data_IF_787585165586
#
_entry.id   IF_787585165586
#
_cell.length_a   1.000
_cell.length_b   1.000
_cell.length_c   1.000
_cell.angle_alpha   90.00
_cell.angle_beta   90.00
_cell.angle_gamma   90.00
#
_symmetry.space_group_name_H-M   'P 1'
#
loop_
_entity.id
_entity.type
_entity.pdbx_description
1 polymer ?
#
# COMPACT_ATOMS: atom_id res chain seq x y z
N UNK A 1 7.49 5.33 -17.93
CA UNK A 1 6.39 5.04 -17.20
C UNK A 1 5.45 4.90 -17.62
N UNK A 2 4.73 3.76 -17.46
CA UNK A 2 3.21 4.22 -18.25
C UNK A 2 2.59 4.94 -17.25
N UNK A 3 1.90 6.16 -17.93
CA UNK A 3 0.50 6.54 -16.86
C UNK A 3 -0.72 5.81 -17.09
N UNK A 4 -0.82 4.85 -15.85
CA UNK A 4 -1.82 4.39 -15.79
C UNK A 4 -2.64 4.83 -14.90
N UNK A 5 -3.92 5.25 -15.58
CA UNK A 5 -4.98 6.46 -14.93
C UNK A 5 -6.15 5.27 -13.96
N UNK A 6 -5.82 5.90 -12.79
CA UNK A 6 -6.66 4.79 -11.41
C UNK A 6 -7.69 5.84 -11.35
N UNK A 7 -8.87 5.52 -11.51
CA UNK A 7 -10.05 6.16 -11.67
C UNK A 7 -11.15 5.80 -10.67
N UNK A 8 -11.60 6.83 -9.37
CA UNK A 8 -12.80 5.71 -8.32
C UNK A 8 -13.66 6.51 -8.98
N UNK A 9 -14.86 4.78 -8.89
CA UNK A 9 -15.88 6.09 -9.14
C UNK A 9 -16.83 6.48 -8.01
N UNK A 10 -18.13 7.68 -8.50
CA UNK A 10 -18.99 8.42 -7.64
C UNK A 10 -18.90 7.71 -6.41
N UNK A 11 -18.64 8.31 -5.10
CA UNK A 11 -18.84 7.59 -4.03
C UNK A 11 -18.02 6.39 -3.41
N UNK A 12 -17.43 6.11 -4.54
CA UNK A 12 -15.98 4.96 -3.83
C UNK A 12 -14.81 5.23 -3.22
N UNK A 13 -14.68 4.60 -2.05
CA UNK A 13 -13.68 4.56 -1.29
C UNK A 13 -12.40 4.09 -1.74
N UNK A 14 -11.21 4.63 -2.15
CA UNK A 14 -9.94 3.97 -2.27
C UNK A 14 -9.82 3.57 -1.53
N UNK A 15 -9.52 2.09 -1.59
CA UNK A 15 -9.31 0.44 -0.62
C UNK A 15 -7.38 0.28 -0.95
N UNK A 16 -6.58 0.43 -0.11
CA UNK A 16 -5.13 0.52 -0.42
C UNK A 16 -4.91 -0.81 0.41
N UNK A 17 -4.81 -2.28 -0.49
CA UNK A 17 -3.41 -2.90 0.29
C UNK A 17 -2.08 -3.47 0.02
N UNK A 18 -1.14 -3.18 1.08
CA UNK A 18 -0.08 -2.90 0.89
C UNK A 18 0.69 -3.83 1.48
N UNK A 19 1.27 -4.46 1.04
CA UNK A 19 2.53 -5.40 1.64
C UNK A 19 3.97 -5.25 1.67
N UNK A 20 4.24 -5.15 2.17
CA UNK A 20 5.81 -5.06 2.25
C UNK A 20 6.87 -6.41 2.71
N UNK A 21 7.50 -6.46 2.06
CA UNK A 21 8.30 -7.70 2.40
C UNK A 21 10.18 -7.39 2.36
N UNK A 22 10.66 -7.59 3.01
CA UNK A 22 12.03 -6.77 3.16
C UNK A 22 12.21 -5.36 2.44
N UNK A 23 12.61 -5.54 0.82
CA UNK A 23 12.82 -4.35 0.35
C UNK A 23 11.88 -4.42 -1.20
N UNK A 24 10.92 -4.65 -1.31
CA UNK A 24 9.36 -5.08 -1.95
C UNK A 24 8.20 -4.46 -0.92
N UNK A 25 7.56 -3.83 -1.85
CA UNK A 25 6.18 -2.93 -1.76
C UNK A 25 5.54 -3.28 -2.95
N UNK A 26 4.68 -4.24 -2.33
CA UNK A 26 3.41 -4.18 -3.19
C UNK A 26 1.89 -3.25 -3.12
N UNK A 27 1.25 -2.75 -3.99
CA UNK A 27 0.13 -2.07 -3.33
C UNK A 27 -0.93 -2.36 -4.45
N UNK A 28 -2.21 -2.85 -4.26
CA UNK A 28 -3.35 -2.67 -4.66
C UNK A 28 -4.09 -1.95 -4.00
N UNK A 29 -4.69 -1.47 -5.51
CA UNK A 29 -5.99 -0.06 -5.37
C UNK A 29 -7.36 -1.17 -6.10
N UNK A 30 -8.12 -0.83 -4.83
CA UNK A 30 -9.25 -1.35 -4.81
C UNK A 30 -9.71 -2.58 -6.01
N UNK A 31 -8.57 -3.36 -6.02
CA UNK A 31 -8.78 -4.46 -5.96
C UNK A 31 -8.60 -5.02 -7.85
N UNK A 32 -8.31 -3.62 -8.30
CA UNK A 32 -8.49 -3.35 -9.97
C UNK A 32 -6.74 -3.36 -10.76
N UNK A 33 -6.18 -2.25 -9.70
CA UNK A 33 -4.26 -2.22 -9.79
C UNK A 33 -3.60 -2.61 -9.20
N UNK A 34 -2.47 -3.19 -9.45
CA UNK A 34 -1.33 -3.22 -8.62
C UNK A 34 -0.23 -2.46 -9.12
N UNK A 35 0.35 -2.33 -8.34
CA UNK A 35 1.94 -1.76 -8.23
C UNK A 35 3.19 -2.21 -7.64
N UNK A 36 4.02 -2.68 -8.09
CA UNK A 36 5.22 -2.88 -7.19
C UNK A 36 6.42 -2.04 -7.30
N UNK A 37 7.07 -1.84 -6.29
CA UNK A 37 8.24 -1.09 -5.95
C UNK A 37 9.30 -1.11 -5.33
N UNK A 38 10.89 -1.33 -5.42
CA UNK A 38 11.79 -1.68 -4.93
C UNK A 38 12.53 -0.55 -4.24
N UNK A 39 12.34 -0.70 -2.64
CA UNK A 39 12.51 0.50 -1.62
C UNK A 39 14.09 -0.25 -0.75
N UNK A 40 14.80 0.63 -0.42
CA UNK A 40 15.71 0.48 1.03
C UNK A 40 15.43 0.90 1.89
N UNK A 41 14.79 0.56 3.03
CA UNK A 41 13.71 0.92 3.87
C UNK A 41 14.81 1.50 4.91
N UNK A 42 15.06 2.30 5.55
CA UNK A 42 15.72 2.96 6.81
C UNK A 42 15.43 2.78 8.13
N UNK A 43 13.69 2.81 8.21
CA UNK A 43 13.23 2.22 9.64
C UNK A 43 11.68 1.64 9.31
N UNK A 44 11.58 1.04 10.79
CA UNK A 44 10.35 0.13 10.53
C UNK A 44 8.99 0.88 10.77
N UNK A 45 8.93 2.37 10.93
CA UNK A 45 8.02 2.96 11.21
C UNK A 45 7.02 3.02 10.05
N UNK A 46 5.86 2.96 10.13
CA UNK A 46 3.98 3.33 9.55
C UNK A 46 3.49 4.79 9.95
N UNK A 47 3.20 5.77 9.23
CA UNK A 47 2.88 6.66 9.03
C UNK A 47 1.72 7.16 7.84
N UNK A 48 1.12 7.92 8.44
CA UNK A 48 0.16 8.21 7.34
C UNK A 48 0.00 10.36 7.46
N UNK A 49 0.01 10.24 6.21
CA UNK A 49 0.04 11.93 5.57
C UNK A 49 -0.81 12.06 4.53
N UNK A 50 -1.65 13.50 4.57
CA UNK A 50 -2.45 13.95 3.77
C UNK A 50 -1.42 14.82 3.17
N UNK A 51 -1.38 15.74 2.24
CA UNK A 51 -0.81 16.74 1.60
C UNK A 51 -1.82 17.62 0.68
N UNK A 52 -2.05 18.56 0.38
CA UNK A 52 -3.10 19.23 -0.48
C UNK A 52 -4.46 19.66 -0.06
N UNK A 53 -4.71 19.13 1.19
CA UNK A 53 -6.07 18.63 1.70
C UNK A 53 -6.37 18.05 3.04
N UNK A 54 -7.19 17.63 3.39
CA UNK A 54 -7.83 16.43 4.27
C UNK A 54 -7.92 15.34 3.70
N UNK A 55 -7.95 14.00 4.56
CA UNK A 55 -7.85 13.18 4.14
C UNK A 55 -8.67 12.14 5.16
N UNK A 56 -9.90 11.81 5.07
CA UNK A 56 -10.90 10.81 5.52
C UNK A 56 -10.53 10.05 6.01
N UNK A 57 -9.90 9.00 6.55
CA UNK A 57 -9.64 7.66 6.81
C UNK A 57 -10.52 6.98 7.65
N UNK A 58 -11.69 5.95 6.80
CA UNK A 58 -12.72 5.12 7.45
C UNK A 58 -12.16 3.44 8.50
N UNK A 59 -10.85 3.42 7.81
CA UNK A 59 -10.35 2.33 8.33
C UNK A 59 -8.87 2.32 8.30
N UNK A 60 -8.40 1.83 8.92
CA UNK A 60 -6.85 1.25 9.16
C UNK A 60 -6.60 -0.04 10.00
N UNK A 61 -5.94 -1.21 9.11
CA UNK A 61 -5.61 -2.76 9.80
C UNK A 61 -3.89 -2.48 9.35
N UNK A 62 -3.27 -3.19 10.19
CA UNK A 62 -2.16 -4.05 9.97
C UNK A 62 -2.19 -5.54 10.84
N UNK A 63 -1.27 -5.73 9.76
CA UNK A 63 -0.93 -7.27 10.43
C UNK A 63 0.44 -7.96 10.10
N UNK A 64 1.35 -8.19 10.57
CA UNK A 64 2.37 -8.42 11.25
C UNK A 64 2.64 -9.89 10.29
N UNK A 65 3.55 -10.06 8.88
CA UNK A 65 3.38 -11.25 8.45
C UNK A 65 4.39 -12.02 8.76
N UNK A 66 3.67 -13.29 8.61
CA UNK A 66 4.74 -14.47 9.18
C UNK A 66 5.67 -14.52 7.91
N UNK A 67 7.19 -15.21 8.05
CA UNK A 67 8.28 -15.98 7.29
C UNK A 67 7.72 -16.91 6.33
N UNK A 68 7.14 -17.01 4.99
CA UNK A 68 7.09 -18.20 4.41
C UNK A 68 8.29 -19.02 4.03
N UNK A 69 9.70 -18.88 4.30
CA UNK A 69 11.14 -19.53 3.83
C UNK A 69 11.29 -20.13 5.58
N UNK A 70 10.89 -21.46 5.40
CA UNK A 70 11.91 -22.15 6.60
C UNK A 70 12.98 -22.21 6.70
N UNK A 71 13.70 -21.55 7.54
CA UNK A 71 15.24 -22.14 7.86
C UNK A 71 15.49 -23.54 7.50
N UNK A 72 16.56 -23.99 7.15
CA UNK A 72 16.65 -25.13 7.81
C UNK A 72 17.47 -25.95 8.93
#
# INVERSE_FOLDING_TARGET
>A
MARTSFVLKKDEDLTLRVFIDKNLVEVFASDRQAMTHRHIRESSNIRLSAKGGDASIRSIKAWKMQTICQTP
#
